data_IF_100082109049
#
_entry.id   IF_100082109049
#
_cell.length_a   1.000
_cell.length_b   1.000
_cell.length_c   1.000
_cell.angle_alpha   90.00
_cell.angle_beta   90.00
_cell.angle_gamma   90.00
#
_symmetry.space_group_name_H-M   'P 1'
#
loop_
_entity.id
_entity.type
_entity.pdbx_description
1 polymer ?
#
# COMPACT_ATOMS: atom_id res chain seq x y z
N UNK A 1 1.73 -21.25 11.37
CA UNK A 1 1.11 -20.01 11.55
C UNK A 1 1.53 -19.42 9.95
N UNK A 2 0.79 -19.38 9.27
CA UNK A 2 1.03 -18.24 8.20
C UNK A 2 1.87 -16.72 8.53
N UNK A 3 1.96 -16.31 7.75
CA UNK A 3 2.91 -14.52 8.51
C UNK A 3 2.18 -13.90 7.37
N UNK A 4 1.36 -13.05 8.08
CA UNK A 4 0.14 -11.94 7.35
C UNK A 4 1.02 -10.80 6.86
N UNK A 5 0.71 -10.32 4.88
CA UNK A 5 1.51 -9.29 4.98
C UNK A 5 0.78 -8.50 4.32
N UNK A 6 0.65 -7.03 4.73
CA UNK A 6 -0.58 -6.37 4.24
C UNK A 6 0.22 -5.01 3.52
N UNK A 7 -0.56 -4.82 2.26
CA UNK A 7 0.09 -3.78 1.25
C UNK A 7 -0.95 -2.15 1.57
N UNK A 8 -0.84 -1.31 1.35
CA UNK A 8 -1.04 0.05 1.64
C UNK A 8 -0.73 0.95 0.65
N UNK A 9 -1.46 1.17 -0.44
CA UNK A 9 -1.60 2.29 -1.15
C UNK A 9 -1.92 3.33 -0.52
N UNK A 10 -1.51 4.81 -0.32
CA UNK A 10 -1.70 5.61 0.57
C UNK A 10 -2.83 6.99 -0.05
N UNK A 11 -4.08 7.13 0.14
CA UNK A 11 -4.24 8.13 -0.60
C UNK A 11 -6.16 8.27 -0.07
N UNK A 12 -7.07 8.70 -0.71
CA UNK A 12 -8.12 9.31 -0.41
C UNK A 12 -8.84 7.70 -0.76
N UNK A 13 -8.68 6.93 -1.95
CA UNK A 13 -9.02 5.55 -2.33
C UNK A 13 -7.80 5.11 -1.71
N UNK A 14 -8.01 4.39 -0.15
CA UNK A 14 -6.68 3.80 0.11
C UNK A 14 -6.64 1.93 -0.56
N UNK A 15 -5.53 1.87 -1.07
CA UNK A 15 -5.24 0.86 -2.04
C UNK A 15 -4.94 -0.43 -0.31
N UNK A 16 -5.62 -1.59 -0.46
CA UNK A 16 -5.17 -2.67 0.48
C UNK A 16 -5.10 -3.58 -0.16
N UNK A 17 -4.20 -4.59 0.15
CA UNK A 17 -4.10 -5.80 0.16
C UNK A 17 -3.94 -6.89 1.21
N UNK A 18 -4.07 -7.92 1.41
CA UNK A 18 -3.59 -9.11 2.25
C UNK A 18 -3.23 -9.91 1.55
N UNK A 19 -1.67 -10.56 1.72
CA UNK A 19 -1.20 -11.91 1.37
C UNK A 19 -1.10 -12.74 2.47
N UNK A 20 -0.96 -13.88 2.25
CA UNK A 20 -0.35 -15.00 3.10
C UNK A 20 1.23 -15.19 3.11
N UNK A 21 2.53 -15.63 3.83
CA UNK A 21 3.62 -16.55 3.69
C UNK A 21 3.26 -17.35 3.91
N UNK A 22 3.39 -18.78 3.73
CA UNK A 22 3.65 -19.92 3.97
C UNK A 22 5.15 -20.70 3.90
N UNK A 23 6.28 -19.67 3.05
CA UNK A 23 7.20 -19.74 2.92
C UNK A 23 7.55 -19.97 1.45
N UNK A 24 6.75 -19.48 0.73
CA UNK A 24 6.80 -19.19 -0.56
C UNK A 24 6.84 -18.15 -1.49
N UNK A 25 6.54 -16.99 -0.54
CA UNK A 25 6.02 -15.65 -0.66
C UNK A 25 4.99 -15.17 -1.01
N UNK A 26 4.58 -14.02 -0.75
CA UNK A 26 2.74 -13.53 -0.37
C UNK A 26 1.95 -14.21 -1.16
N UNK A 27 1.30 -15.08 -0.94
CA UNK A 27 -0.22 -15.27 -2.22
C UNK A 27 -1.51 -14.46 -1.55
N UNK A 28 -1.67 -13.86 -2.41
CA UNK A 28 -2.84 -12.77 -2.57
C UNK A 28 -4.35 -13.07 -1.70
N UNK A 29 -4.66 -12.96 -1.11
CA UNK A 29 -6.32 -13.31 -0.15
C UNK A 29 -7.16 -12.30 -0.02
N UNK A 30 -6.62 -10.90 -0.31
CA UNK A 30 -7.56 -9.95 -0.65
C UNK A 30 -6.92 -8.82 -0.97
N UNK A 31 -7.93 -8.06 -2.48
CA UNK A 31 -7.71 -6.53 -2.87
C UNK A 31 -8.49 -5.81 -3.48
N UNK A 32 -8.55 -4.94 -2.25
CA UNK A 32 -9.50 -3.89 -2.32
C UNK A 32 -8.92 -2.74 -2.13
N UNK A 33 -9.77 -1.48 -2.15
CA UNK A 33 -9.77 -0.26 -1.97
C UNK A 33 -11.10 0.23 -1.13
N UNK A 34 -10.13 0.25 0.00
CA UNK A 34 -11.42 1.09 1.21
C UNK A 34 -11.03 3.21 1.60
N UNK A 35 -12.06 3.32 2.33
CA UNK A 35 -11.23 4.68 3.23
C UNK A 35 -10.15 4.29 3.80
N UNK A 36 -9.57 5.28 4.78
CA UNK A 36 -8.37 4.79 5.52
C UNK A 36 -8.73 4.63 6.49
N UNK A 37 -9.82 5.02 7.48
CA UNK A 37 -10.54 4.44 8.53
C UNK A 37 -10.82 3.05 8.14
N UNK A 38 -11.82 2.66 7.17
CA UNK A 38 -11.97 1.44 7.07
C UNK A 38 -10.68 0.06 6.94
N UNK A 39 -9.53 0.57 6.13
CA UNK A 39 -8.34 0.05 6.08
C UNK A 39 -7.90 -0.08 7.06
N UNK A 40 -7.57 0.74 8.27
CA UNK A 40 -7.22 0.60 9.79
C UNK A 40 -8.15 -0.49 10.48
N UNK A 41 -9.22 -0.67 10.29
CA UNK A 41 -10.21 -1.29 11.08
C UNK A 41 -9.69 -2.55 10.59
N UNK A 42 -10.36 -2.60 9.45
CA UNK A 42 -9.32 -4.24 8.92
C UNK A 42 -8.15 -4.66 9.35
N UNK A 43 -7.21 -3.62 9.43
CA UNK A 43 -6.02 -4.20 9.85
C UNK A 43 -6.00 -4.79 11.48
N UNK A 44 -6.91 -4.46 12.71
CA UNK A 44 -7.06 -4.38 13.63
C UNK A 44 -8.05 -6.23 13.20
N UNK A 45 -8.79 -6.05 12.88
CA UNK A 45 -9.33 -7.57 12.65
C UNK A 45 -8.15 -8.04 12.21
N UNK A 46 -7.15 -8.48 11.64
CA UNK A 46 -6.43 -9.43 11.19
C UNK A 46 -5.18 -9.39 11.62
N UNK A 47 -5.07 -8.29 13.21
CA UNK A 47 -4.32 -8.35 14.26
C UNK A 47 -4.89 -9.44 15.16
N UNK A 48 -6.43 -8.81 15.23
CA UNK A 48 -7.10 -10.04 16.50
C UNK A 48 -7.12 -11.51 15.92
N UNK A 49 -7.26 -11.50 14.64
CA UNK A 49 -7.24 -12.94 13.96
C UNK A 49 -5.82 -14.13 14.56
N UNK A 50 -5.05 -13.04 13.80
CA UNK A 50 -3.41 -13.87 13.42
C UNK A 50 -2.71 -13.67 14.76
N UNK A 51 -2.84 -12.18 15.44
CA UNK A 51 -1.75 -11.68 16.30
C UNK A 51 -1.12 -10.92 15.83
N UNK A 52 -0.39 -9.33 16.39
CA UNK A 52 0.51 -8.49 15.97
C UNK A 52 1.64 -8.69 15.74
N UNK A 53 2.38 -10.12 16.06
CA UNK A 53 3.63 -10.82 16.06
C UNK A 53 3.93 -11.26 14.28
N UNK A 54 2.72 -11.44 13.89
CA UNK A 54 2.74 -12.40 12.34
C UNK A 54 2.44 -11.69 11.41
N UNK A 55 2.01 -10.03 11.32
CA UNK A 55 1.93 -8.86 10.83
C UNK A 55 3.11 -8.20 10.35
N UNK A 56 3.11 -8.01 8.94
CA UNK A 56 3.45 -6.74 8.40
C UNK A 56 2.80 -5.86 7.16
N UNK A 57 3.22 -4.57 7.80
CA UNK A 57 2.87 -3.58 6.88
C UNK A 57 3.66 -3.23 5.87
N UNK A 58 3.31 -2.96 4.47
CA UNK A 58 4.14 -2.57 3.50
C UNK A 58 3.38 -1.14 3.12
N UNK A 59 4.04 0.07 3.24
CA UNK A 59 2.81 1.53 3.25
C UNK A 59 3.75 2.41 1.80
N UNK A 60 2.96 2.23 0.50
CA UNK A 60 3.72 3.50 0.11
C UNK A 60 3.85 4.85 0.81
N UNK A 61 4.79 5.48 0.86
CA UNK A 61 4.92 6.90 0.89
C UNK A 61 5.59 7.90 0.29
N UNK A 62 4.46 8.77 -0.67
CA UNK A 62 4.57 9.73 -1.13
C UNK A 62 5.61 10.70 -0.92
N UNK A 63 5.84 11.18 0.63
CA UNK A 63 7.07 11.68 1.36
C UNK A 63 8.42 11.35 0.66
N UNK A 64 8.45 9.89 0.23
CA UNK A 64 9.82 9.51 -0.31
C UNK A 64 10.47 9.37 -1.46
N UNK A 65 9.41 9.90 -2.39
CA UNK A 65 9.79 10.32 -3.74
C UNK A 65 10.74 11.30 -3.69
N UNK A 66 12.25 11.34 -4.82
CA UNK A 66 13.19 11.65 -5.10
C UNK A 66 13.43 12.68 -6.23
N UNK A 67 12.42 12.65 -7.05
CA UNK A 67 12.16 13.70 -8.53
C UNK A 67 12.58 15.05 -8.20
N UNK A 68 13.52 16.01 -7.67
CA UNK A 68 13.97 17.23 -7.47
C UNK A 68 13.48 17.76 -8.93
N UNK A 69 13.97 17.83 -9.85
CA UNK A 69 14.35 18.40 -11.09
C UNK A 69 14.08 19.26 -11.87
N UNK A 70 13.20 18.45 -12.65
CA UNK A 70 12.13 18.89 -13.53
C UNK A 70 10.34 18.85 -13.11
N UNK A 71 10.19 17.83 -12.57
CA UNK A 71 8.58 17.68 -11.77
C UNK A 71 8.49 18.55 -10.99
N UNK A 72 9.52 19.35 -10.32
CA UNK A 72 8.81 20.51 -9.52
C UNK A 72 9.03 21.37 -10.20
N UNK A 73 9.87 21.83 -10.97
CA UNK A 73 9.44 22.95 -12.02
C UNK A 73 8.26 22.81 -12.79
N UNK A 74 7.54 22.01 -13.44
CA UNK A 74 6.48 21.17 -13.81
C UNK A 74 5.12 21.68 -12.45
N UNK A 75 5.72 21.34 -11.72
CA UNK A 75 4.70 21.45 -10.52
C UNK A 75 4.04 23.05 -9.66
N UNK A 76 5.42 23.53 -9.59
CA UNK A 76 5.40 25.18 -9.52
C UNK A 76 4.46 25.97 -10.63
N UNK A 77 4.49 25.17 -11.40
CA UNK A 77 3.62 25.76 -12.47
C UNK A 77 2.42 24.92 -12.88
N UNK A 78 2.04 24.18 -12.28
CA UNK A 78 0.64 23.35 -11.67
C UNK A 78 -0.47 23.70 -11.14
N UNK A 79 -1.62 23.93 -11.08
CA UNK A 79 -2.46 24.68 -10.34
C UNK A 79 -2.82 24.85 -8.99
N UNK A 80 -3.55 24.98 -8.08
CA UNK A 80 -3.45 24.64 -6.88
C UNK A 80 -4.02 23.59 -6.50
N UNK A 81 -4.62 23.04 -7.08
CA UNK A 81 -5.38 21.71 -7.05
C UNK A 81 -4.62 20.42 -7.07
N UNK A 82 -3.63 20.73 -7.98
CA UNK A 82 -2.47 19.48 -8.15
C UNK A 82 -1.78 19.58 -6.75
N UNK A 83 -1.14 20.59 -6.26
CA UNK A 83 -0.52 21.12 -5.37
C UNK A 83 -1.23 20.67 -4.06
N UNK A 84 -2.35 20.34 -3.89
CA UNK A 84 -3.10 20.40 -2.21
C UNK A 84 -3.46 18.69 -2.81
N UNK A 85 -3.37 18.27 -3.66
CA UNK A 85 -3.67 16.51 -3.80
C UNK A 85 -2.71 16.12 -3.42
N UNK A 86 -0.84 16.62 -3.97
CA UNK A 86 -0.17 16.07 -3.51
C UNK A 86 0.14 15.87 -1.93
N UNK A 87 -0.04 17.36 -1.02
CA UNK A 87 -0.15 17.42 -0.16
C UNK A 87 -1.15 16.47 0.98
N UNK A 88 -2.41 16.37 0.21
CA UNK A 88 -3.12 15.48 1.11
C UNK A 88 -2.51 14.20 0.94
N UNK A 89 -1.69 13.46 -0.02
CA UNK A 89 -1.11 12.16 -0.04
C UNK A 89 0.11 12.15 1.12
N UNK A 90 0.93 13.37 0.98
CA UNK A 90 2.02 13.14 1.70
C UNK A 90 1.18 13.19 3.39
N UNK A 91 -0.01 13.34 3.95
CA UNK A 91 -0.33 13.61 5.30
C UNK A 91 -1.38 12.30 4.92
N UNK A 92 -1.61 11.46 4.57
CA UNK A 92 -2.39 10.28 4.78
C UNK A 92 -1.52 8.84 4.83
N UNK A 93 0.28 9.04 4.25
CA UNK A 93 1.28 8.45 4.35
C UNK A 93 1.87 8.54 6.41
N UNK A 94 1.46 10.36 6.54
CA UNK A 94 1.97 10.40 8.11
C UNK A 94 1.21 9.97 8.77
N UNK A 95 -0.20 9.99 8.43
CA UNK A 95 -0.86 9.43 9.66
C UNK A 95 -0.94 8.15 9.39
N UNK A 96 -0.64 7.15 8.26
CA UNK A 96 -0.49 5.60 8.33
C UNK A 96 0.78 5.31 9.80
N UNK A 97 1.62 6.34 8.72
CA UNK A 97 3.21 6.01 10.31
C UNK A 97 2.61 6.04 11.67
N UNK A 98 1.99 7.24 11.79
CA UNK A 98 2.36 7.42 13.45
C UNK A 98 0.94 6.69 14.02
N UNK A 99 -0.04 6.13 13.09
CA UNK A 99 -1.35 5.32 13.75
C UNK A 99 -0.78 3.62 13.37
N UNK A 100 0.65 3.45 13.31
CA UNK A 100 1.30 2.28 13.23
C UNK A 100 2.17 2.10 13.85
N UNK A 101 2.72 3.33 14.39
CA UNK A 101 3.34 3.65 16.08
C UNK A 101 2.47 3.40 17.52
N UNK A 102 1.74 3.97 17.06
CA UNK A 102 0.91 4.22 18.13
C UNK A 102 -0.02 2.63 18.64
N UNK A 103 -0.19 2.03 17.42
CA UNK A 103 -0.84 0.33 17.65
C UNK A 103 0.28 -0.40 18.04
N UNK A 104 1.62 -0.27 18.12
CA UNK A 104 3.12 -0.95 18.26
C UNK A 104 2.85 -1.58 17.01
N UNK A 105 2.30 -1.71 15.39
CA UNK A 105 2.70 -2.54 14.34
C UNK A 105 4.14 -3.08 13.76
N UNK A 106 4.47 -3.68 13.57
CA UNK A 106 5.08 -3.88 12.52
C UNK A 106 5.12 -3.28 11.12
N UNK A 107 5.72 -2.25 10.92
CA UNK A 107 5.69 -1.92 9.14
C UNK A 107 6.82 -1.01 8.81
N UNK A 108 6.61 -1.23 7.46
CA UNK A 108 8.20 -0.57 6.42
C UNK A 108 7.32 0.95 5.47
N UNK A 109 7.78 1.97 5.51
CA UNK A 109 7.37 2.93 4.42
C UNK A 109 8.43 2.75 3.20
N UNK A 110 7.85 2.47 1.93
CA UNK A 110 7.87 1.99 1.29
C UNK A 110 7.93 3.49 -0.41
N UNK A 111 9.23 3.15 -0.45
CA UNK A 111 9.22 4.45 -1.97
C UNK A 111 8.44 4.25 -2.92
N UNK A 112 7.72 4.82 -3.20
CA UNK A 112 6.73 4.91 -4.51
C UNK A 112 7.25 4.04 -5.75
N UNK A 113 7.10 3.25 -6.01
CA UNK A 113 7.76 2.68 -7.45
C UNK A 113 7.20 3.68 -8.84
N UNK A 114 8.79 4.14 -8.99
CA UNK A 114 8.40 5.11 -9.92
C UNK A 114 7.86 5.14 -11.52
N UNK A 115 6.67 4.85 -11.48
CA UNK A 115 5.86 4.88 -13.08
C UNK A 115 5.67 3.40 -13.56
N UNK A 116 6.93 2.63 -12.85
CA UNK A 116 6.97 1.05 -13.43
C UNK A 116 5.48 0.47 -13.51
N UNK A 117 5.13 0.72 -14.93
CA UNK A 117 3.78 0.63 -15.24
C UNK A 117 2.46 0.61 -13.82
N UNK A 118 1.48 1.73 -14.79
CA UNK A 118 0.17 1.27 -14.25
C UNK A 118 0.05 0.35 -14.20
N UNK A 119 -0.37 -1.20 -13.39
CA UNK A 119 -0.43 -2.16 -13.45
C UNK A 119 -1.40 -2.45 -14.47
N UNK A 120 -1.76 -2.33 -15.79
CA UNK A 120 -3.24 -3.16 -16.54
C UNK A 120 -3.70 -4.25 -15.57
N UNK A 121 -5.03 -3.86 -15.34
CA UNK A 121 -6.10 -5.31 -14.79
C UNK A 121 -5.67 -6.74 -15.26
N UNK A 122 -5.39 -6.58 -16.57
CA UNK A 122 -5.08 -7.76 -18.01
C UNK A 122 -3.59 -8.31 -17.44
N UNK A 123 -2.56 -7.60 -16.96
CA UNK A 123 -1.24 -7.68 -16.60
C UNK A 123 -1.49 -8.62 -15.27
N UNK A 124 -1.98 -7.37 -14.63
CA UNK A 124 -1.90 -7.84 -12.83
C UNK A 124 -2.84 -9.09 -13.01
N UNK A 125 -3.62 -9.64 -13.87
CA UNK A 125 -4.35 -11.17 -13.59
C UNK A 125 -3.37 -12.00 -14.03
N UNK A 126 -2.53 -11.84 -15.32
CA UNK A 126 -1.87 -12.69 -16.11
C UNK A 126 -0.76 -12.99 -14.67
N UNK A 127 -0.29 -12.12 -13.62
CA UNK A 127 1.25 -12.13 -13.02
C UNK A 127 0.49 -12.51 -11.41
N UNK A 128 -0.82 -12.24 -11.00
CA UNK A 128 -0.80 -12.51 -9.73
C UNK A 128 -1.96 -13.82 -9.59
N UNK A 129 -2.70 -14.47 -10.87
CA UNK A 129 -3.88 -15.14 -10.99
C UNK A 129 -5.29 -14.40 -10.15
N UNK A 130 -5.09 -13.47 -9.70
CA UNK A 130 -6.63 -12.46 -9.36
C UNK A 130 -7.59 -12.13 -10.41
N UNK A 131 -8.86 -12.96 -10.38
CA UNK A 131 -9.59 -12.67 -11.02
C UNK A 131 -10.96 -11.95 -10.94
N UNK A 132 -10.72 -11.40 -9.24
CA UNK A 132 -11.80 -10.55 -8.80
C UNK A 132 -11.49 -8.88 -9.41
N UNK A 133 -12.40 -8.02 -9.41
CA UNK A 133 -12.14 -6.58 -9.94
C UNK A 133 -11.52 -5.84 -9.07
N UNK A 134 -10.67 -5.24 -9.82
CA UNK A 134 -9.59 -3.91 -8.77
C UNK A 134 -9.63 -2.70 -9.53
N UNK A 135 -9.45 -1.50 -8.52
CA UNK A 135 -8.82 -0.53 -9.33
C UNK A 135 -7.25 -0.25 -9.00
N UNK A 136 -6.52 1.10 -10.10
CA UNK A 136 -5.41 1.02 -9.94
C UNK A 136 -4.69 1.06 -8.62
N UNK A 137 -5.45 1.70 -7.45
CA UNK A 137 -4.94 1.58 -6.14
C UNK A 137 -5.04 0.15 -5.37
N UNK A 138 -5.70 -0.84 -5.11
CA UNK A 138 -6.20 -1.65 -4.81
C UNK A 138 -4.49 -2.58 -5.73
N UNK A 139 -4.37 -2.37 -6.94
CA UNK A 139 -3.45 -3.66 -7.84
C UNK A 139 -2.18 -2.39 -6.98
N UNK A 140 -1.87 -1.67 -6.91
CA UNK A 140 -0.35 -1.23 -6.60
C UNK A 140 0.19 -1.48 -4.76
N UNK A 141 -1.48 -1.60 -4.36
CA UNK A 141 -0.89 -2.14 -2.63
C UNK A 141 -0.76 -3.26 -3.04
N UNK A 142 -1.68 -4.25 -3.68
CA UNK A 142 -1.36 -5.68 -4.08
C UNK A 142 0.12 -6.13 -4.40
N UNK A 143 0.81 -5.39 -5.15
CA UNK A 143 2.34 -5.29 -5.66
C UNK A 143 3.21 -5.14 -4.58
N UNK A 144 3.14 -4.58 -3.77
CA UNK A 144 3.89 -4.44 -2.42
C UNK A 144 4.05 -5.80 -1.66
N UNK A 145 3.24 -6.53 -1.63
CA UNK A 145 3.08 -7.92 -0.95
C UNK A 145 3.26 -9.02 -1.97
N UNK A 146 2.64 -9.54 -3.04
CA UNK A 146 2.82 -10.44 -3.73
C UNK A 146 4.01 -10.81 -4.01
N UNK A 147 4.02 -12.37 -3.99
CA UNK A 147 5.61 -12.71 -4.10
C UNK A 147 6.59 -12.55 -3.06
N UNK A 148 6.53 -11.59 -2.03
CA UNK A 148 7.28 -10.65 -1.10
C UNK A 148 7.16 -12.18 0.22
N UNK A 149 8.34 -12.57 0.49
CA UNK A 149 8.65 -12.94 1.48
C UNK A 149 8.67 -12.60 2.96
N UNK A 150 7.70 -12.91 3.92
CA UNK A 150 8.05 -12.40 5.34
C UNK A 150 8.80 -12.37 6.26
N UNK A 151 10.54 -12.04 5.83
CA UNK A 151 10.90 -11.24 6.62
C UNK A 151 11.25 -10.37 7.55
N UNK A 152 10.62 -10.85 8.89
CA UNK A 152 10.23 -10.22 10.14
C UNK A 152 10.34 -11.01 11.07
#
# INVERSE_FOLDING_TARGET
MGKVLIGVDTGVHTGFAVALDQGNGGVLQDVSSLTITQAMSKVLELVSDHGKENLMLFIEDARLRTWFGNADARQARSGAGVREGIGSVKRDAQIWEDWCKEQGLKYQMIHPAANKTKTDAKYFLKLTGWTKRTNEHARDAAMLVFGRFAKF
#
